data_IF_072651722570
#
_entry.id   IF_072651722570
#
_cell.length_a   1.000
_cell.length_b   1.000
_cell.length_c   1.000
_cell.angle_alpha   90.00
_cell.angle_beta   90.00
_cell.angle_gamma   90.00
#
_symmetry.space_group_name_H-M   'P 1'
#
loop_
_entity.id
_entity.type
_entity.pdbx_description
1 polymer ?
#
# COMPACT_ATOMS: atom_id res chain seq x y z
N UNK A 1 11.94 -15.21 23.38
CA UNK A 1 11.08 -14.61 23.26
C UNK A 1 10.37 -14.24 21.55
N UNK A 2 11.96 -13.48 20.86
CA UNK A 2 11.37 -13.89 19.53
C UNK A 2 11.17 -15.14 18.84
N UNK A 3 9.94 -15.51 18.40
CA UNK A 3 9.70 -16.44 17.73
C UNK A 3 8.15 -17.40 18.20
N UNK A 4 8.08 -17.11 19.28
CA UNK A 4 6.28 -17.53 20.04
C UNK A 4 5.75 -16.57 20.14
N UNK A 5 6.05 -15.31 19.50
CA UNK A 5 4.64 -14.21 19.06
C UNK A 5 4.38 -15.01 17.39
N UNK A 6 5.39 -14.95 16.53
CA UNK A 6 4.94 -15.75 15.24
C UNK A 6 4.27 -17.39 15.36
N UNK A 7 4.25 -17.90 16.30
CA UNK A 7 4.40 -19.59 16.28
C UNK A 7 2.82 -19.23 16.92
N UNK A 8 2.27 -18.52 17.94
CA UNK A 8 1.68 -18.63 18.65
C UNK A 8 0.42 -18.02 17.73
N UNK A 9 0.71 -16.86 16.90
CA UNK A 9 -0.48 -16.42 16.06
C UNK A 9 -0.42 -17.47 15.00
N UNK A 10 0.45 -17.85 14.20
CA UNK A 10 0.07 -18.91 13.11
C UNK A 10 -0.46 -20.20 13.61
N UNK A 11 -0.13 -20.72 14.94
CA UNK A 11 -1.07 -21.45 15.33
C UNK A 11 -2.95 -21.43 15.67
N UNK A 12 -3.02 -19.91 15.39
CA UNK A 12 -4.14 -19.27 15.42
C UNK A 12 -5.02 -19.31 14.06
N UNK A 13 -4.17 -19.65 12.42
CA UNK A 13 -4.40 -19.60 11.57
C UNK A 13 -4.83 -20.55 11.02
N UNK A 14 -6.09 -20.33 10.35
CA UNK A 14 -7.25 -21.04 10.00
C UNK A 14 -7.74 -20.38 8.45
N UNK A 15 -7.23 -21.28 6.97
CA UNK A 15 -7.22 -21.05 6.11
C UNK A 15 -9.02 -20.25 5.74
N UNK A 16 -8.66 -18.94 5.05
CA UNK A 16 -10.27 -18.36 4.38
C UNK A 16 -10.37 -19.33 3.32
N UNK A 17 -12.22 -19.50 3.12
CA UNK A 17 -12.38 -20.26 1.88
C UNK A 17 -11.83 -19.50 0.21
N UNK A 18 -11.37 -17.85 0.63
CA UNK A 18 -10.87 -17.62 -0.52
C UNK A 18 -9.30 -16.19 0.13
N UNK A 19 -8.44 -16.49 -0.22
CA UNK A 19 -7.46 -16.27 0.16
C UNK A 19 -7.48 -14.35 -0.57
N UNK A 20 -7.37 -13.81 -0.03
CA UNK A 20 -7.56 -12.10 -0.10
C UNK A 20 -6.62 -11.31 -0.09
N UNK A 21 -5.84 -10.39 -0.94
CA UNK A 21 -4.73 -9.93 -0.73
C UNK A 21 -5.23 -7.97 -0.63
N UNK A 22 -5.00 -7.42 0.37
CA UNK A 22 -4.94 -6.16 0.53
C UNK A 22 -3.92 -5.52 -0.68
N UNK A 23 -4.72 -4.26 -1.34
CA UNK A 23 -4.36 -4.10 -2.85
C UNK A 23 -4.10 -2.42 -2.19
N UNK A 24 -4.94 -1.86 -1.73
CA UNK A 24 -5.07 -0.94 -0.70
C UNK A 24 -5.73 -0.47 0.51
N UNK A 25 -6.22 0.55 0.61
CA UNK A 25 -6.56 0.76 2.08
C UNK A 25 -8.36 0.36 2.05
N UNK A 26 -8.93 0.37 0.23
CA UNK A 26 -10.19 -0.17 0.61
C UNK A 26 -10.47 -1.34 -0.63
N UNK A 27 -8.80 -1.41 -1.35
CA UNK A 27 -9.30 -2.28 -2.10
C UNK A 27 -8.40 -3.81 -2.09
N UNK A 28 -9.33 -4.74 -2.30
CA UNK A 28 -8.84 -6.11 -1.78
C UNK A 28 -9.08 -6.74 -2.88
N UNK A 29 -8.46 -7.91 -3.54
CA UNK A 29 -7.92 -9.04 -4.59
C UNK A 29 -8.27 -10.27 -4.02
N UNK A 30 -8.79 -11.29 -4.77
CA UNK A 30 -9.08 -12.44 -4.55
C UNK A 30 -7.60 -13.14 -5.38
N UNK A 31 -6.51 -13.68 -4.32
CA UNK A 31 -5.33 -14.66 -4.97
C UNK A 31 -6.11 -15.89 -5.40
N UNK A 32 -6.11 -15.94 -6.72
CA UNK A 32 -6.15 -17.31 -7.33
C UNK A 32 -5.27 -18.68 -7.12
N UNK A 33 -3.89 -18.28 -6.93
CA UNK A 33 -3.31 -18.83 -6.87
C UNK A 33 -3.36 -20.21 -5.54
N UNK A 34 -3.46 -21.30 -6.12
CA UNK A 34 -3.30 -22.19 -5.70
C UNK A 34 -2.04 -22.52 -3.87
N UNK A 35 -2.25 -21.84 -3.11
CA UNK A 35 -1.54 -21.58 -1.93
C UNK A 35 -1.56 -23.02 -1.01
N UNK A 36 -0.58 -23.80 -0.77
CA UNK A 36 -0.57 -24.75 0.60
C UNK A 36 -0.99 -23.97 1.54
N UNK A 37 -1.04 -24.63 2.77
CA UNK A 37 -1.55 -24.24 4.09
C UNK A 37 -0.79 -23.37 4.67
N UNK A 38 0.41 -23.76 4.33
CA UNK A 38 1.74 -23.07 5.63
C UNK A 38 1.84 -21.89 4.77
N UNK A 39 2.28 -21.44 3.22
CA UNK A 39 1.90 -20.57 2.42
C UNK A 39 0.94 -19.43 2.46
N UNK A 40 0.09 -19.79 2.59
CA UNK A 40 -1.33 -19.14 2.91
C UNK A 40 -1.39 -18.27 4.18
N UNK A 41 -1.02 -19.32 5.55
CA UNK A 41 -0.44 -18.75 6.25
C UNK A 41 0.32 -17.30 6.60
N UNK A 42 1.66 -17.62 6.07
CA UNK A 42 2.51 -16.84 5.71
C UNK A 42 2.09 -15.18 4.82
N UNK A 43 1.59 -15.76 3.83
CA UNK A 43 0.91 -14.72 3.27
C UNK A 43 -0.12 -13.42 4.23
N UNK A 44 -0.99 -14.13 5.18
CA UNK A 44 -1.72 -13.70 5.65
C UNK A 44 -0.76 -13.21 6.97
N UNK A 45 0.10 -13.70 7.53
CA UNK A 45 0.98 -12.93 8.60
C UNK A 45 1.76 -11.83 8.17
N UNK A 46 2.18 -11.39 6.91
CA UNK A 46 2.77 -10.47 6.20
C UNK A 46 1.85 -9.39 5.86
N UNK A 47 0.96 -9.81 5.19
CA UNK A 47 -0.37 -8.57 5.54
C UNK A 47 -0.97 -8.36 6.77
N UNK A 48 -0.75 -8.99 7.56
CA UNK A 48 -1.00 -8.21 9.10
C UNK A 48 0.19 -7.22 9.42
N UNK A 49 1.54 -7.99 9.25
CA UNK A 49 2.76 -7.09 9.22
C UNK A 49 2.71 -5.90 9.02
N UNK A 50 2.12 -5.60 7.14
CA UNK A 50 2.35 -4.73 6.94
C UNK A 50 1.13 -3.05 6.78
N UNK A 51 -0.24 -4.20 7.32
CA UNK A 51 -1.46 -3.14 7.91
C UNK A 51 -0.72 -2.72 9.18
N UNK A 52 -0.14 -3.48 9.90
CA UNK A 52 0.44 -2.59 11.48
C UNK A 52 1.53 -2.07 11.04
N UNK A 53 2.15 -2.05 10.11
CA UNK A 53 3.13 -1.02 10.44
C UNK A 53 3.00 0.72 9.33
N UNK A 54 1.65 0.32 8.54
CA UNK A 54 0.94 1.42 7.95
C UNK A 54 0.32 1.78 8.98
N UNK A 55 -0.22 1.48 10.31
CA UNK A 55 -1.10 2.17 11.19
C UNK A 55 -0.22 2.07 12.28
N UNK A 56 1.22 2.28 12.83
CA UNK A 56 1.65 1.97 13.75
C UNK A 56 1.96 3.28 14.72
N UNK A 57 1.68 4.62 14.71
CA UNK A 57 1.82 5.71 14.96
C UNK A 57 0.18 5.75 16.06
N UNK A 58 -0.95 4.70 15.30
CA UNK A 58 -2.44 5.06 15.86
C UNK A 58 -2.22 3.71 16.46
N UNK A 59 -1.61 2.40 16.47
CA UNK A 59 -1.31 0.91 16.91
C UNK A 59 -0.85 1.38 18.21
N UNK A 60 0.22 2.04 18.07
CA UNK A 60 0.74 2.02 19.33
C UNK A 60 1.37 3.55 20.29
N UNK A 61 1.83 3.40 21.44
CA UNK A 61 2.01 4.57 21.99
C UNK A 61 3.38 5.27 21.48
N UNK A 62 4.18 4.95 19.98
CA UNK A 62 5.16 5.08 19.77
C UNK A 62 4.54 6.50 18.77
N UNK A 63 5.43 7.44 19.12
CA UNK A 63 5.72 8.24 17.68
C UNK A 63 6.22 8.06 16.80
N UNK A 64 6.13 8.56 15.35
CA UNK A 64 7.08 8.85 14.76
C UNK A 64 8.62 9.52 14.65
N UNK A 65 9.82 9.91 14.37
CA UNK A 65 10.83 10.64 14.68
C UNK A 65 10.24 11.66 13.89
N UNK A 66 10.85 12.82 14.65
CA UNK A 66 10.95 14.20 14.41
C UNK A 66 11.87 14.60 13.03
N UNK A 67 11.50 15.58 11.76
CA UNK A 67 12.72 15.96 11.21
C UNK A 67 13.24 16.78 11.56
N UNK A 68 14.49 17.53 11.52
CA UNK A 68 15.38 18.59 12.01
C UNK A 68 14.32 20.01 11.18
N UNK A 69 14.01 20.93 12.33
CA UNK A 69 13.44 21.98 11.69
C UNK A 69 11.74 21.75 11.60
N UNK A 70 10.98 20.55 11.29
CA UNK A 70 9.55 20.78 11.10
C UNK A 70 9.15 20.63 12.92
N UNK A 71 7.69 20.81 12.68
CA UNK A 71 6.79 20.26 14.28
C UNK A 71 7.09 18.88 14.70
N UNK A 72 7.12 18.49 16.23
CA UNK A 72 7.45 17.09 16.47
C UNK A 72 6.05 17.19 16.38
N UNK A 73 5.70 15.23 15.69
CA UNK A 73 5.13 14.79 15.68
C UNK A 73 4.53 14.01 17.15
N UNK A 74 2.78 14.33 16.92
CA UNK A 74 2.55 14.48 18.24
C UNK A 74 1.85 13.30 18.21
N UNK A 75 2.08 12.17 19.66
CA UNK A 75 1.36 11.06 19.43
C UNK A 75 0.26 11.03 19.49
N UNK A 76 -0.08 10.47 18.28
CA UNK A 76 -2.10 10.07 17.92
C UNK A 76 -2.63 9.00 19.17
N UNK A 77 -3.66 9.86 20.06
CA UNK A 77 -4.43 8.62 20.68
C UNK A 77 -4.50 7.49 20.25
N UNK A 78 -4.25 6.19 20.73
CA UNK A 78 -5.07 4.71 20.19
C UNK A 78 -6.59 4.64 19.57
N UNK A 79 -6.44 4.92 18.03
CA UNK A 79 -7.82 5.11 17.34
C UNK A 79 -8.67 3.76 17.70
N UNK A 80 -9.68 3.51 18.22
CA UNK A 80 -10.56 2.62 18.44
C UNK A 80 -10.93 1.65 17.31
N UNK A 81 -11.29 2.57 15.97
CA UNK A 81 -11.76 1.90 15.22
C UNK A 81 -10.88 1.15 14.04
N UNK A 82 -9.42 2.28 14.53
CA UNK A 82 -8.23 1.24 13.78
C UNK A 82 -8.13 -0.02 14.53
N UNK A 83 -8.23 -0.35 15.75
CA UNK A 83 -8.05 -1.72 16.70
C UNK A 83 -9.01 -2.30 15.73
N UNK A 84 -10.32 -1.93 15.94
CA UNK A 84 -11.40 -2.41 15.64
C UNK A 84 -11.43 -3.20 13.56
N UNK A 85 -10.76 -2.34 13.55
CA UNK A 85 -10.39 -2.83 12.22
C UNK A 85 -9.31 -3.44 11.79
N UNK A 86 -8.29 -3.93 12.46
CA UNK A 86 -7.07 -4.17 12.89
C UNK A 86 -7.77 -5.95 13.03
N UNK A 87 -9.09 -5.79 13.80
CA UNK A 87 -9.35 -7.33 14.11
C UNK A 87 -10.10 -7.70 13.28
N UNK A 88 -10.68 -7.26 12.27
CA UNK A 88 -11.93 -7.79 11.26
C UNK A 88 -10.87 -8.40 10.28
N UNK A 89 -9.78 -7.17 9.91
CA UNK A 89 -8.89 -7.46 8.78
C UNK A 89 -8.16 -9.07 9.13
N UNK A 90 -8.03 -9.34 10.86
CA UNK A 90 -7.20 -10.42 11.31
C UNK A 90 -8.11 -11.56 10.73
N UNK A 91 -9.22 -11.64 11.16
CA UNK A 91 -10.16 -12.54 11.15
C UNK A 91 -10.79 -13.03 9.64
N UNK A 92 -10.53 -11.65 8.50
CA UNK A 92 -11.05 -12.00 7.16
C UNK A 92 -9.41 -12.94 6.78
N UNK A 93 -8.55 -11.98 7.10
CA UNK A 93 -7.37 -13.45 6.39
C UNK A 93 -7.46 -14.67 7.36
N UNK A 94 -8.31 -15.24 8.11
CA UNK A 94 -8.20 -16.45 8.67
C UNK A 94 -7.42 -16.54 10.11
N UNK A 95 -7.17 -15.82 11.10
CA UNK A 95 -6.63 -15.78 12.09
C UNK A 95 -7.71 -15.54 13.06
N UNK A 96 -7.69 -16.54 14.17
CA UNK A 96 -9.08 -16.89 15.37
C UNK A 96 -8.18 -16.39 16.00
N UNK A 97 -8.30 -15.08 16.87
CA UNK A 97 -7.95 -14.89 18.07
C UNK A 97 -9.30 -14.64 18.66
N UNK A 98 -9.22 -14.81 19.94
CA UNK A 98 -10.82 -14.40 20.68
C UNK A 98 -10.81 -12.99 20.83
N UNK A 99 -9.71 -12.51 21.31
CA UNK A 99 -10.36 -10.86 21.83
C UNK A 99 -9.75 -10.23 20.63
N UNK A 100 -9.45 -11.07 19.30
CA UNK A 100 -9.54 -9.69 18.31
C UNK A 100 -11.09 -10.11 17.64
N UNK A 101 -11.08 -11.07 17.76
CA UNK A 101 -12.96 -11.84 17.41
C UNK A 101 -14.31 -11.08 18.61
N UNK A 102 -14.05 -10.96 19.02
CA UNK A 102 -14.55 -10.11 20.52
C UNK A 102 -14.51 -8.67 19.90
N UNK A 103 -13.66 -7.98 19.48
CA UNK A 103 -13.10 -6.84 19.47
C UNK A 103 -13.97 -6.00 17.85
N UNK A 104 -14.09 -7.23 16.90
CA UNK A 104 -14.34 -7.33 15.29
C UNK A 104 -15.86 -7.21 15.82
N UNK A 105 -16.27 -7.98 16.54
CA UNK A 105 -18.48 -7.72 16.47
C UNK A 105 -18.72 -6.51 17.30
N UNK A 106 -18.09 -5.56 17.43
CA UNK A 106 -18.39 -4.33 18.28
C UNK A 106 -18.38 -3.31 17.36
N UNK A 107 -19.97 -2.39 17.80
CA UNK A 107 -20.57 -1.52 16.60
C UNK A 107 -19.40 -0.18 16.80
N UNK A 108 -18.66 -0.46 17.20
CA UNK A 108 -17.38 1.19 17.14
C UNK A 108 -18.29 2.02 16.54
N UNK A 109 -18.57 2.36 15.37
CA UNK A 109 -18.58 3.22 14.59
C UNK A 109 -20.51 3.53 15.31
N UNK A 110 -20.90 2.81 15.23
CA UNK A 110 -23.03 3.49 16.14
C UNK A 110 -21.82 3.74 17.17
N UNK A 111 -21.27 3.90 18.23
CA UNK A 111 -20.82 4.07 19.40
C UNK A 111 -20.38 5.67 19.10
N UNK A 112 -19.75 5.40 17.66
CA UNK A 112 -19.00 7.16 17.81
C UNK A 112 -19.80 7.94 17.37
N UNK A 113 -21.23 7.45 15.94
CA UNK A 113 -22.20 8.36 15.91
C UNK A 113 -22.78 8.72 16.96
N UNK A 114 -23.19 7.70 17.93
CA UNK A 114 -24.12 7.96 19.26
C UNK A 114 -23.31 9.32 19.81
N UNK A 115 -22.41 9.24 20.43
CA UNK A 115 -21.54 9.96 21.26
C UNK A 115 -21.27 11.22 20.11
N UNK A 116 -21.22 11.31 18.93
CA UNK A 116 -21.23 12.91 17.92
C UNK A 116 -22.70 13.51 18.53
N UNK A 117 -24.09 12.54 17.84
CA UNK A 117 -25.10 12.90 18.68
C UNK A 117 -25.35 13.55 19.99
N UNK A 118 -24.80 12.52 20.73
CA UNK A 118 -25.06 13.81 22.08
C UNK A 118 -24.33 14.81 22.12
N UNK A 119 -22.97 14.56 21.68
CA UNK A 119 -22.63 16.48 21.45
C UNK A 119 -23.12 17.45 21.00
N UNK A 120 -23.89 16.94 19.45
CA UNK A 120 -24.72 17.92 18.91
C UNK A 120 -25.84 18.07 19.71
N UNK A 121 -26.18 17.17 20.19
CA UNK A 121 -27.70 17.27 21.32
C UNK A 121 -27.96 16.53 22.57
N UNK A 122 -27.84 17.89 23.43
CA UNK A 122 -27.71 17.63 24.76
C UNK A 122 -28.73 17.29 25.13
N UNK A 123 -29.63 17.60 25.22
CA UNK A 123 -31.24 17.24 25.66
C UNK A 123 -31.77 16.00 25.17
N UNK A 124 -31.05 14.98 24.07
CA UNK A 124 -31.63 13.62 24.07
C UNK A 124 -30.83 12.51 24.21
N UNK A 125 -31.74 11.81 25.03
CA UNK A 125 -31.05 10.52 25.45
C UNK A 125 -31.19 9.46 24.54
N UNK A 126 -31.88 9.27 24.04
CA UNK A 126 -32.06 8.29 23.03
C UNK A 126 -32.09 8.55 21.47
N UNK A 127 -31.37 8.04 20.50
CA UNK A 127 -30.51 8.06 18.80
C UNK A 127 -31.64 6.93 18.05
N UNK A 128 -32.82 7.13 17.49
CA UNK A 128 -33.10 6.18 16.21
C UNK A 128 -31.89 5.18 15.63
N UNK A 129 -32.51 4.04 15.62
CA UNK A 129 -30.92 3.53 14.31
C UNK A 129 -31.00 3.94 12.68
N UNK A 130 -32.01 4.48 12.48
CA UNK A 130 -31.76 5.63 11.10
C UNK A 130 -31.04 6.96 11.10
N UNK A 131 -31.36 7.49 12.62
CA UNK A 131 -30.39 8.64 12.87
C UNK A 131 -28.55 7.91 13.25
N UNK A 132 -28.39 6.81 13.86
CA UNK A 132 -27.38 6.84 13.89
C UNK A 132 -26.69 6.38 12.51
N UNK A 133 -27.65 5.45 12.14
CA UNK A 133 -27.11 5.39 10.29
C UNK A 133 -27.02 6.55 9.48
N UNK A 134 -27.67 7.45 9.39
CA UNK A 134 -27.09 8.75 9.19
C UNK A 134 -25.77 9.65 8.81
N UNK A 135 -25.65 9.07 10.36
CA UNK A 135 -24.31 10.00 10.94
C UNK A 135 -23.36 8.83 10.27
N UNK A 136 -23.41 7.79 10.17
CA UNK A 136 -22.09 6.58 9.66
C UNK A 136 -22.12 6.87 8.32
N UNK A 137 -23.44 7.16 8.07
CA UNK A 137 -23.00 7.34 6.03
C UNK A 137 -22.61 8.52 5.50
N UNK A 138 -23.40 9.70 6.19
CA UNK A 138 -22.33 11.15 6.00
C UNK A 138 -20.90 11.47 6.25
N UNK A 139 -20.47 10.30 7.25
CA UNK A 139 -18.94 10.50 7.96
C UNK A 139 -18.37 9.60 6.62
N UNK A 140 -19.38 8.70 5.87
CA UNK A 140 -18.04 7.96 5.07
C UNK A 140 -17.42 8.86 3.91
N UNK A 141 -16.79 9.01 3.86
CA UNK A 141 -15.79 10.18 2.73
C UNK A 141 -16.86 9.05 0.80
N UNK A 142 -17.15 9.47 -0.11
CA UNK A 142 -17.39 8.85 -1.19
C UNK A 142 -15.45 7.76 -1.64
N UNK A 143 -16.15 6.78 -2.31
CA UNK A 143 -14.74 6.02 -2.95
C UNK A 143 -14.16 7.03 -3.62
N UNK A 144 -13.07 7.37 -3.35
CA UNK A 144 -12.26 8.07 -4.25
C UNK A 144 -11.98 7.25 -5.93
N UNK A 145 -12.57 7.74 -7.14
CA UNK A 145 -12.84 6.91 -8.34
C UNK A 145 -11.21 7.01 -8.40
N UNK A 146 -10.40 5.86 -9.00
CA UNK A 146 -9.29 5.76 -9.17
C UNK A 146 -8.10 6.00 -7.41
N UNK A 147 -7.79 4.98 -7.24
CA UNK A 147 -6.77 4.64 -6.36
C UNK A 147 -5.43 4.89 -7.39
N UNK A 148 -4.94 5.71 -7.87
CA UNK A 148 -3.73 6.31 -8.85
C UNK A 148 -1.92 5.06 -8.02
N UNK A 149 -1.94 4.29 -8.76
CA UNK A 149 -0.35 3.35 -8.62
C UNK A 149 0.09 4.66 -8.02
N UNK A 150 0.58 4.60 -6.92
CA UNK A 150 1.61 5.69 -6.10
C UNK A 150 3.18 5.21 -7.40
N UNK A 151 3.49 6.21 -7.56
CA UNK A 151 4.81 6.70 -8.83
C UNK A 151 5.86 5.87 -7.75
N UNK A 152 6.97 5.81 -8.66
CA UNK A 152 8.23 5.24 -8.10
C UNK A 152 9.22 6.74 -7.71
N UNK A 153 9.41 6.64 -6.42
CA UNK A 153 9.92 8.14 -6.06
C UNK A 153 11.99 7.47 -6.34
N UNK A 154 12.07 8.78 -7.41
CA UNK A 154 13.15 8.92 -7.84
C UNK A 154 14.29 9.26 -7.06
N UNK A 155 13.69 9.68 -5.47
CA UNK A 155 14.74 10.54 -4.56
C UNK A 155 15.45 9.64 -3.90
N UNK A 156 16.82 9.77 -3.23
CA UNK A 156 17.75 8.46 -2.74
C UNK A 156 16.89 8.82 -1.11
N UNK A 157 17.03 8.38 -0.48
CA UNK A 157 16.45 7.88 1.11
C UNK A 157 18.53 8.01 1.93
N UNK A 158 18.42 8.96 2.41
CA UNK A 158 19.73 8.96 3.21
C UNK A 158 19.80 8.10 4.36
N UNK A 159 21.23 7.94 4.36
CA UNK A 159 21.59 6.63 5.51
C UNK A 159 20.70 6.36 6.62
N UNK A 160 20.82 7.19 7.23
CA UNK A 160 20.19 7.61 8.56
C UNK A 160 18.94 7.41 8.84
N UNK A 161 17.74 7.72 7.87
CA UNK A 161 16.25 7.54 7.45
C UNK A 161 16.11 6.06 7.20
N UNK A 162 16.98 5.06 6.83
CA UNK A 162 17.18 3.42 6.45
C UNK A 162 16.64 2.95 7.46
N UNK A 163 17.45 3.33 8.60
CA UNK A 163 17.37 2.28 9.88
C UNK A 163 16.67 3.30 11.12
N UNK A 164 16.49 2.09 12.20
CA UNK A 164 15.51 2.75 13.35
C UNK A 164 14.12 2.76 13.41
N UNK A 165 14.06 4.31 14.15
CA UNK A 165 12.08 4.59 14.07
C UNK A 165 12.02 5.85 13.04
N UNK A 166 11.26 5.21 12.38
CA UNK A 166 10.70 5.79 10.90
C UNK A 166 10.49 7.54 11.27
N UNK A 167 10.64 8.35 10.20
CA UNK A 167 10.52 9.83 10.65
C UNK A 167 9.11 9.67 9.92
N UNK A 168 8.25 10.96 10.59
CA UNK A 168 7.08 11.43 10.03
C UNK A 168 6.30 11.35 8.60
N UNK A 169 7.26 11.88 8.01
CA UNK A 169 6.87 11.89 6.41
C UNK A 169 7.42 10.62 5.32
N UNK A 170 8.31 9.97 6.03
CA UNK A 170 8.43 8.36 5.27
C UNK A 170 7.37 7.62 5.69
N UNK A 171 6.79 7.44 7.48
CA UNK A 171 5.29 6.65 7.55
C UNK A 171 4.27 7.14 6.96
N UNK A 172 4.03 8.46 6.70
CA UNK A 172 3.15 8.92 5.87
C UNK A 172 3.19 8.58 4.17
N UNK A 173 3.96 8.38 4.33
CA UNK A 173 4.35 7.69 2.33
C UNK A 173 4.69 5.92 2.98
N UNK A 174 4.73 5.59 3.84
CA UNK A 174 4.20 4.16 3.73
C UNK A 174 3.31 3.52 3.57
N UNK A 175 2.43 4.48 3.96
CA UNK A 175 0.99 4.47 3.70
C UNK A 175 0.49 4.08 2.54
N UNK A 176 1.23 4.27 1.51
CA UNK A 176 0.81 3.89 0.13
C UNK A 176 1.19 2.89 -0.29
N UNK A 177 2.57 3.08 0.08
CA UNK A 177 3.75 1.63 -0.41
C UNK A 177 3.73 0.39 0.32
N UNK A 178 3.73 0.09 1.43
CA UNK A 178 3.27 -1.45 2.49
C UNK A 178 1.81 -1.67 2.02
N UNK A 179 1.64 -2.55 0.84
CA UNK A 179 0.82 -3.37 0.50
C UNK A 179 1.86 -4.44 0.18
N UNK A 180 1.40 -6.02 0.39
CA UNK A 180 2.00 -6.95 -0.20
C UNK A 180 2.32 -7.09 -2.51
N UNK A 181 1.37 -6.48 -2.66
CA UNK A 181 1.10 -6.93 -4.45
C UNK A 181 2.35 -5.36 -4.45
N UNK A 182 2.28 -4.38 -3.97
CA UNK A 182 3.73 -3.18 -4.16
C UNK A 182 4.65 -3.46 -3.54
N UNK A 183 5.39 -4.45 -2.63
CA UNK A 183 6.42 -4.21 -1.64
C UNK A 183 6.60 -5.92 -2.47
N UNK A 184 6.45 -6.55 -3.35
CA UNK A 184 6.89 -7.95 -3.78
C UNK A 184 6.64 -7.66 -5.57
N UNK A 185 6.65 -6.58 -5.95
CA UNK A 185 6.40 -5.72 -7.01
C UNK A 185 7.75 -5.79 -7.14
N UNK A 186 8.06 -6.83 -8.69
CA UNK A 186 9.44 -6.95 -9.15
C UNK A 186 9.40 -5.74 -9.87
N UNK A 187 10.44 -4.43 -9.39
CA UNK A 187 10.78 -3.64 -10.37
C UNK A 187 12.36 -3.23 -9.50
N UNK A 188 13.02 -2.32 -10.94
CA UNK A 188 14.17 -1.90 -10.63
C UNK A 188 14.12 -0.70 -9.97
N UNK A 189 15.60 -0.81 -8.35
CA UNK A 189 15.56 0.53 -7.76
C UNK A 189 16.93 1.03 -8.75
N UNK A 190 16.94 1.93 -8.96
CA UNK A 190 17.76 2.99 -10.12
C UNK A 190 18.80 3.80 -8.69
N UNK A 191 17.78 3.96 -7.54
CA UNK A 191 18.47 4.57 -6.07
C UNK A 191 18.36 4.17 -4.66
N UNK A 192 18.48 3.74 -3.40
CA UNK A 192 17.77 3.30 -2.64
C UNK A 192 17.29 4.64 -1.99
N UNK A 193 15.89 4.23 -2.39
CA UNK A 193 14.93 4.97 -1.61
C UNK A 193 13.95 4.65 -0.88
N UNK A 194 12.71 4.95 -0.34
CA UNK A 194 11.84 4.08 0.72
C UNK A 194 11.19 2.93 0.35
N UNK A 195 11.09 2.97 -1.04
CA UNK A 195 10.53 1.64 -1.53
C UNK A 195 11.25 0.37 -1.50
N UNK A 196 12.92 0.57 -1.89
CA UNK A 196 13.71 -0.58 -1.95
C UNK A 196 13.44 -0.73 -0.71
N UNK A 197 14.19 0.17 0.27
CA UNK A 197 13.74 -0.05 1.78
C UNK A 197 13.18 -1.15 2.68
N UNK A 198 11.89 -0.75 2.11
CA UNK A 198 10.37 -2.25 2.63
C UNK A 198 10.84 -2.98 1.86
N UNK A 199 11.04 -2.94 0.17
CA UNK A 199 11.18 -4.22 -0.02
C UNK A 199 12.26 -5.18 0.24
N UNK A 200 13.58 -4.68 0.20
CA UNK A 200 14.84 -5.39 1.03
C UNK A 200 14.15 -6.06 2.63
N UNK A 201 13.36 -5.31 3.59
CA UNK A 201 13.54 -5.51 4.55
C UNK A 201 12.61 -6.38 4.51
N UNK A 202 11.20 -6.63 4.02
CA UNK A 202 9.96 -7.11 4.00
C UNK A 202 11.11 -8.72 3.33
N UNK A 203 11.66 -8.77 2.34
CA UNK A 203 12.65 -9.61 1.74
C UNK A 203 13.26 -10.29 2.99
N UNK A 204 13.71 -9.86 4.09
CA UNK A 204 15.25 -10.40 4.85
C UNK A 204 14.15 -10.97 5.54
N UNK A 205 12.90 -10.36 6.60
CA UNK A 205 12.17 -11.03 7.44
C UNK A 205 11.35 -11.88 7.24
N UNK A 206 10.76 -11.56 5.58
CA UNK A 206 9.85 -12.80 5.62
C UNK A 206 10.49 -13.29 4.21
N UNK A 207 9.94 -14.59 3.97
CA UNK A 207 9.83 -15.32 2.57
C UNK A 207 9.67 -14.60 1.55
N UNK A 208 10.77 -14.79 0.21
CA UNK A 208 10.36 -13.95 -0.74
C UNK A 208 9.06 -14.77 -1.01
N UNK A 209 8.23 -13.87 -1.49
CA UNK A 209 6.78 -14.13 -2.51
C UNK A 209 6.93 -13.33 -3.77
N UNK A 210 6.81 -14.45 -4.52
CA UNK A 210 6.63 -14.29 -5.47
C UNK A 210 5.50 -14.23 -6.88
N UNK A 211 4.80 -13.51 -7.08
CA UNK A 211 3.23 -13.39 -7.48
C UNK A 211 3.27 -13.39 -9.31
N UNK A 212 3.04 -14.37 -9.85
CA UNK A 212 2.40 -14.10 -11.19
C UNK A 212 0.93 -13.39 -11.33
N UNK A 213 1.11 -12.31 -12.66
CA UNK A 213 0.17 -11.75 -13.03
C UNK A 213 -1.46 -12.52 -13.25
N UNK A 214 -1.30 -13.88 -13.01
CA UNK A 214 -2.22 -14.84 -13.22
C UNK A 214 -2.79 -14.84 -11.96
N UNK A 215 -1.98 -14.94 -10.67
CA UNK A 215 -2.09 -15.06 -9.79
C UNK A 215 -3.56 -13.95 -8.87
N UNK A 216 -3.89 -13.22 -9.72
CA UNK A 216 -4.93 -12.31 -9.06
C UNK A 216 -5.89 -12.34 -10.63
N UNK A 217 -6.08 -12.95 -11.36
CA UNK A 217 -6.99 -12.49 -12.13
C UNK A 217 -6.52 -11.73 -13.23
N UNK A 218 -7.04 -11.95 -14.32
CA UNK A 218 -6.63 -10.67 -15.66
C UNK A 218 -7.45 -9.25 -14.71
N UNK A 219 -7.10 -8.18 -14.82
CA UNK A 219 -7.44 -6.93 -14.49
C UNK A 219 -8.94 -6.60 -15.30
N UNK A 220 -10.33 -6.71 -14.47
CA UNK A 220 -11.04 -6.31 -14.89
C UNK A 220 -11.39 -4.91 -16.33
N UNK A 221 -11.02 -5.30 -17.65
CA UNK A 221 -11.01 -4.38 -18.47
C UNK A 221 -12.53 -3.72 -18.28
N UNK A 222 -12.43 -2.60 -17.50
CA UNK A 222 -13.64 -2.13 -17.45
C UNK A 222 -13.53 -1.36 -19.26
N UNK A 223 -14.56 -1.10 -20.04
CA UNK A 223 -14.81 -0.61 -21.14
C UNK A 223 -14.42 1.34 -20.76
N UNK A 224 -13.37 1.45 -20.84
CA UNK A 224 -12.68 2.75 -21.01
C UNK A 224 -13.47 3.79 -21.97
N UNK A 225 -13.93 4.14 -21.95
CA UNK A 225 -15.08 4.57 -23.31
C UNK A 225 -14.29 6.06 -23.35
N UNK A 226 -13.02 6.49 -24.03
CA UNK A 226 -12.10 7.23 -24.69
C UNK A 226 -13.39 7.92 -25.68
N UNK A 227 -14.23 9.69 -25.12
CA UNK A 227 -14.99 10.24 -25.60
C UNK A 227 -13.61 11.47 -26.69
N UNK A 228 -13.42 10.58 -27.74
CA UNK A 228 -12.06 11.43 -29.32
C UNK A 228 -12.31 12.42 -28.84
N UNK A 229 -12.08 13.38 -28.20
CA UNK A 229 -11.79 14.89 -29.02
C UNK A 229 -10.70 14.78 -30.47
N UNK A 230 -11.27 14.76 -31.22
CA UNK A 230 -10.78 15.03 -32.48
C UNK A 230 -9.27 16.08 -32.39
N UNK A 231 -8.32 15.43 -32.93
CA UNK A 231 -6.88 16.21 -32.39
C UNK A 231 -6.26 16.40 -34.23
N UNK A 232 -7.22 17.66 -34.56
CA UNK A 232 -6.08 18.14 -35.93
C UNK A 232 -4.90 18.59 -35.34
N UNK A 233 -4.66 18.35 -34.11
CA UNK A 233 -3.27 19.53 -33.42
C UNK A 233 -2.24 18.10 -32.82
N UNK A 234 -2.23 16.72 -33.28
CA UNK A 234 -1.59 15.74 -32.90
C UNK A 234 -0.86 14.94 -34.28
N UNK A 235 -0.63 15.82 -35.41
CA UNK A 235 -0.08 15.51 -36.67
C UNK A 235 1.35 16.42 -36.27
N UNK A 236 1.72 16.07 -35.62
CA UNK A 236 2.93 16.39 -34.77
C UNK A 236 3.83 15.28 -33.34
N UNK A 237 4.33 14.75 -33.93
CA UNK A 237 5.44 13.55 -33.60
C UNK A 237 4.62 12.58 -33.32
N UNK A 238 4.90 11.40 -34.09
CA UNK A 238 5.50 10.67 -33.78
C UNK A 238 4.76 8.73 -33.57
N UNK A 239 4.14 8.29 -34.51
CA UNK A 239 4.17 7.23 -34.50
C UNK A 239 5.44 6.41 -35.26
N UNK A 240 6.30 5.14 -34.78
CA UNK A 240 5.78 3.51 -35.16
C UNK A 240 7.01 2.67 -34.59
N UNK A 241 5.89 1.75 -34.21
CA UNK A 241 6.55 0.50 -34.30
C UNK A 241 7.46 -0.12 -35.29
N UNK A 242 8.52 -1.14 -34.76
CA UNK A 242 9.93 -1.39 -35.51
C UNK A 242 9.62 -2.89 -36.19
N UNK A 243 9.61 -2.91 -37.14
CA UNK A 243 9.62 -4.04 -38.04
C UNK A 243 11.19 -4.72 -37.45
N UNK A 244 11.70 -5.79 -38.19
CA UNK A 244 12.58 -6.74 -37.93
C UNK A 244 14.02 -6.13 -39.20
N UNK A 245 13.14 -5.38 -39.89
CA UNK A 245 14.37 -4.84 -41.05
C UNK A 245 15.23 -3.86 -40.44
N UNK A 246 14.60 -2.97 -39.18
CA UNK A 246 15.41 -1.93 -38.59
C UNK A 246 16.27 -1.92 -37.49
N UNK A 247 16.32 -3.47 -37.27
CA UNK A 247 17.48 -3.70 -36.40
C UNK A 247 18.93 -3.87 -36.93
N UNK A 248 18.98 -4.23 -38.15
CA UNK A 248 20.36 -3.74 -38.96
C UNK A 248 20.64 -2.36 -39.19
N UNK A 249 19.90 -1.67 -39.12
CA UNK A 249 19.76 -0.16 -39.51
C UNK A 249 20.59 0.78 -38.39
N UNK A 250 20.35 0.11 -37.09
CA UNK A 250 20.14 0.24 -35.75
C UNK A 250 21.45 -0.29 -35.22
N UNK A 251 21.86 -1.98 -35.96
CA UNK A 251 23.25 -2.07 -35.55
C UNK A 251 24.29 -1.12 -36.81
N UNK A 252 24.03 -1.11 -38.06
CA UNK A 252 25.00 -0.45 -38.60
C UNK A 252 25.04 1.41 -37.95
N UNK A 253 24.28 2.23 -36.94
CA UNK A 253 24.33 2.89 -36.70
C UNK A 253 25.47 2.97 -35.53
N UNK A 254 25.09 1.68 -34.66
CA UNK A 254 25.94 1.42 -33.49
C UNK A 254 27.04 1.31 -33.54
N UNK A 255 27.87 1.10 -35.24
CA UNK A 255 29.14 0.80 -35.76
C UNK A 255 29.60 1.47 -36.15
N UNK A 256 28.84 2.72 -36.16
CA UNK A 256 29.52 4.33 -36.83
C UNK A 256 29.73 5.15 -35.45
N UNK A 257 28.88 4.69 -34.48
CA UNK A 257 29.11 6.02 -33.06
C UNK A 257 30.07 5.42 -31.81
N UNK A 258 30.38 3.97 -32.41
CA UNK A 258 31.75 3.54 -31.15
C UNK A 258 33.24 4.15 -31.58
N UNK A 259 33.40 4.36 -32.52
CA UNK A 259 34.87 4.99 -33.26
C UNK A 259 35.01 6.23 -32.82
N UNK A 260 33.59 7.45 -32.66
CA UNK A 260 33.27 8.67 -33.24
C UNK A 260 33.16 9.33 -31.52
N UNK A 261 32.90 9.06 -30.30
CA UNK A 261 32.95 9.22 -28.86
C UNK A 261 33.93 10.08 -28.55
N UNK A 262 34.33 11.58 -28.87
CA UNK A 262 35.09 12.28 -27.83
C UNK A 262 33.76 13.26 -26.99
N UNK A 263 34.12 13.04 -26.10
CA UNK A 263 33.51 13.61 -25.14
C UNK A 263 34.43 14.94 -25.24
N UNK A 264 33.74 16.33 -24.74
CA UNK A 264 34.49 17.45 -24.34
C UNK A 264 32.95 18.08 -23.71
N UNK A 265 32.90 18.07 -22.39
CA UNK A 265 32.09 19.49 -21.51
C UNK A 265 33.01 20.14 -21.15
N UNK A 266 33.34 21.34 -22.12
CA UNK A 266 33.52 22.51 -21.42
C UNK A 266 32.41 23.65 -21.53
N UNK A 267 32.08 24.43 -20.34
CA UNK A 267 31.77 25.40 -21.07
C UNK A 267 32.20 27.02 -21.32
N UNK A 268 31.73 27.40 -22.26
CA UNK A 268 31.33 28.91 -23.13
C UNK A 268 31.01 30.45 -21.88
N UNK A 269 31.61 30.82 -22.17
CA UNK A 269 31.02 32.27 -20.93
C UNK A 269 30.29 33.26 -22.04
N UNK A 270 29.53 33.79 -21.55
CA UNK A 270 29.30 35.36 -22.30
C UNK A 270 30.33 36.39 -22.04
#
# INVERSE_FOLDING_TARGET
>A
MKGMIRRSLLACFFPPKQNRVQKSEKCYIECRAQLDQGKAAELAYVQLWAFCRRHFDQLSTFAPRKVIGKDKPVVMEQNPLLWQRLATFASNLGFRVPDATQLAEQQSRSQLAIDYLRKANHLSTEFSAAQIERVVLTGSLPDDPAEEVPELSTNPLLKERRFGQTFNPDLEEDKHYLFILTIYQEQDFPVVNLQFVRYDLFRCIFAPFRFSYYDFGPPKQYAVVHAVLTLDDSIAAGGMIWEAVSVSKIMENLAYIIPNETSTNEYTPR
#
